data_IF_044543142893
#
_entry.id   IF_044543142893
#
_cell.length_a   1.000
_cell.length_b   1.000
_cell.length_c   1.000
_cell.angle_alpha   90.00
_cell.angle_beta   90.00
_cell.angle_gamma   90.00
#
_symmetry.space_group_name_H-M   'P 1'
#
loop_
_entity.id
_entity.type
_entity.pdbx_description
1 polymer ?
#
# COMPACT_ATOMS: atom_id res chain seq x y z
N UNK A 1 1.45 16.76 -20.93
CA UNK A 1 1.22 17.24 -19.49
C UNK A 1 -0.05 16.28 -18.88
N UNK A 2 -0.15 15.52 -18.14
CA UNK A 2 -0.54 14.45 -17.55
C UNK A 2 -1.95 14.85 -16.94
N UNK A 3 -3.40 15.30 -17.50
CA UNK A 3 -4.64 15.34 -16.90
C UNK A 3 -5.08 14.40 -16.83
N UNK A 4 -4.72 13.75 -15.57
CA UNK A 4 -5.22 12.59 -15.16
C UNK A 4 -6.08 12.10 -13.67
N UNK A 5 -7.03 11.34 -13.77
CA UNK A 5 -7.65 11.52 -11.88
C UNK A 5 -7.18 10.63 -11.14
N UNK A 6 -6.51 10.51 -9.79
CA UNK A 6 -6.07 9.87 -9.13
C UNK A 6 -6.80 9.95 -7.88
N UNK A 7 -6.98 8.47 -6.85
CA UNK A 7 -7.17 8.40 -6.06
C UNK A 7 -6.40 7.52 -5.18
N UNK A 8 -5.88 8.39 -4.52
CA UNK A 8 -4.90 7.52 -3.27
C UNK A 8 -5.84 7.27 -1.99
N UNK A 9 -5.88 5.91 -2.02
CA UNK A 9 -7.09 5.25 -0.93
C UNK A 9 -5.56 4.41 0.63
N UNK A 10 -6.54 5.48 1.85
CA UNK A 10 -6.01 5.40 3.38
C UNK A 10 -4.42 6.65 2.28
N UNK A 11 -5.03 7.39 2.61
CA UNK A 11 -3.92 8.22 2.09
C UNK A 11 -3.18 9.25 3.17
N UNK A 12 -3.95 8.69 4.80
CA UNK A 12 -3.20 9.38 5.80
C UNK A 12 -3.04 10.84 5.31
N UNK A 13 -1.53 11.02 6.15
CA UNK A 13 -1.64 12.31 6.32
C UNK A 13 -0.68 13.38 4.34
N UNK A 14 -1.50 12.35 3.79
CA UNK A 14 -1.55 12.94 2.26
C UNK A 14 -0.37 13.07 1.59
N UNK A 15 0.86 12.43 1.58
CA UNK A 15 2.68 12.37 1.43
C UNK A 15 2.30 12.32 0.27
N UNK A 16 1.73 11.51 -0.32
CA UNK A 16 1.85 11.02 -1.80
C UNK A 16 0.95 11.59 -2.63
N UNK A 17 -0.09 12.16 -2.36
CA UNK A 17 -0.67 12.79 -3.16
C UNK A 17 -0.46 14.23 -3.23
N UNK A 18 0.33 14.74 -2.15
CA UNK A 18 0.75 16.32 -2.37
C UNK A 18 1.82 16.54 -3.23
N UNK A 19 3.15 15.25 -3.10
CA UNK A 19 3.87 14.91 -4.08
C UNK A 19 3.39 14.87 -5.44
N UNK A 20 2.40 13.97 -5.86
CA UNK A 20 1.52 13.94 -7.30
C UNK A 20 0.87 14.95 -7.72
N UNK A 21 0.37 16.14 -6.94
CA UNK A 21 -0.17 17.47 -7.50
C UNK A 21 1.09 18.26 -7.54
N UNK A 22 1.76 18.19 -6.99
CA UNK A 22 2.85 19.10 -6.92
C UNK A 22 3.57 19.48 -8.48
N UNK A 23 3.10 20.47 -9.31
CA UNK A 23 4.10 20.71 -10.64
C UNK A 23 3.16 19.68 -11.27
N UNK A 24 2.17 19.51 -11.45
CA UNK A 24 1.13 18.38 -12.11
C UNK A 24 0.05 19.19 -12.69
N UNK A 25 -1.22 19.29 -13.44
CA UNK A 25 -2.42 19.24 -13.97
C UNK A 25 -3.43 17.90 -13.47
N UNK A 26 -2.61 16.95 -12.85
CA UNK A 26 -3.73 15.82 -12.23
C UNK A 26 -4.50 16.15 -11.46
N UNK A 27 -5.54 15.61 -10.88
CA UNK A 27 -6.31 16.02 -10.10
C UNK A 27 -6.44 14.82 -9.15
N UNK A 28 -6.48 14.94 -7.69
CA UNK A 28 -5.75 14.19 -7.03
C UNK A 28 -6.75 14.08 -6.13
N UNK A 29 -7.11 12.55 -5.30
CA UNK A 29 -7.90 12.55 -4.33
C UNK A 29 -7.67 11.81 -2.89
N UNK A 30 -7.18 12.73 -2.67
CA UNK A 30 -6.61 11.86 -1.25
C UNK A 30 -7.84 11.21 -0.24
N UNK A 31 -8.55 9.79 -0.25
CA UNK A 31 -9.07 9.89 0.57
C UNK A 31 -8.73 8.80 2.08
N UNK A 32 -9.30 9.12 3.07
CA UNK A 32 -8.59 8.35 4.27
C UNK A 32 -10.30 8.33 5.36
N UNK A 33 -10.02 7.53 6.29
CA UNK A 33 -11.09 7.79 7.07
C UNK A 33 -11.01 8.32 8.18
N UNK A 34 -9.60 8.94 8.37
CA UNK A 34 -8.77 10.02 9.48
C UNK A 34 -8.91 11.26 9.08
N UNK A 35 -10.09 11.70 10.14
CA UNK A 35 -10.23 13.54 9.79
C UNK A 35 -8.81 14.06 10.25
N UNK A 36 -7.96 13.84 10.85
CA UNK A 36 -6.97 14.51 11.72
C UNK A 36 -5.85 13.94 10.60
N UNK A 37 -5.57 13.14 9.81
CA UNK A 37 -4.67 12.54 8.77
C UNK A 37 -4.86 13.44 8.03
N UNK A 38 -6.37 13.62 7.14
CA UNK A 38 -6.53 14.46 5.92
C UNK A 38 -6.06 16.03 6.72
N UNK A 39 -6.80 16.63 7.43
CA UNK A 39 -6.11 18.09 8.09
C UNK A 39 -5.00 18.34 7.76
N UNK A 40 -3.82 17.35 8.36
CA UNK A 40 -2.17 17.41 8.21
C UNK A 40 -2.39 17.89 6.78
N UNK A 41 -2.31 16.58 5.84
CA UNK A 41 -2.23 17.11 4.76
C UNK A 41 -2.62 18.16 3.99
N UNK A 42 -4.05 18.55 4.10
CA UNK A 42 -4.70 19.91 3.57
C UNK A 42 -3.67 21.33 3.86
N UNK A 43 -3.48 21.49 5.31
CA UNK A 43 -2.47 22.07 6.08
C UNK A 43 -1.55 22.27 4.97
N UNK A 44 -0.24 21.02 4.64
CA UNK A 44 0.90 20.93 3.64
C UNK A 44 0.09 21.72 2.02
N UNK A 45 -0.71 21.17 1.91
CA UNK A 45 -1.48 21.63 0.66
C UNK A 45 -1.56 23.22 0.26
N UNK A 46 -2.31 24.02 1.61
CA UNK A 46 -2.59 25.69 1.39
C UNK A 46 -1.23 26.14 1.79
N UNK A 47 -0.07 25.77 2.34
CA UNK A 47 0.90 26.20 2.57
C UNK A 47 2.02 26.33 1.31
N UNK A 48 1.73 25.61 0.40
CA UNK A 48 2.37 25.31 -0.48
C UNK A 48 1.47 25.52 -2.04
N UNK A 49 0.01 26.24 -1.68
CA UNK A 49 -0.38 26.93 -2.72
C UNK A 49 -0.84 25.36 -4.32
N UNK A 50 -0.73 24.27 -3.40
CA UNK A 50 -1.30 22.67 -4.08
C UNK A 50 -3.07 22.86 -3.85
N UNK A 51 -3.54 23.46 -5.61
CA UNK A 51 -5.16 23.46 -5.61
C UNK A 51 -5.80 22.11 -5.98
N UNK A 52 -4.86 21.13 -6.93
CA UNK A 52 -5.32 20.06 -7.38
C UNK A 52 -5.53 18.93 -6.74
N UNK A 53 -6.09 18.92 -5.40
CA UNK A 53 -5.62 17.92 -4.55
C UNK A 53 -7.17 18.28 -4.19
N UNK A 54 -8.09 17.03 -3.95
CA UNK A 54 -9.17 17.23 -2.80
C UNK A 54 -9.05 16.09 -1.48
N UNK A 55 -9.93 16.53 -0.67
CA UNK A 55 -9.57 16.04 0.65
C UNK A 55 -10.84 14.89 1.18
N UNK A 56 -10.97 14.07 1.13
CA UNK A 56 -12.34 13.02 0.95
C UNK A 56 -12.04 12.32 2.21
N UNK A 57 -13.24 12.47 3.69
CA UNK A 57 -13.30 11.23 4.40
C UNK A 57 -14.06 9.94 3.94
N UNK A 58 -13.83 9.22 4.70
CA UNK A 58 -14.67 7.99 4.23
C UNK A 58 -14.52 6.77 4.61
N UNK A 59 -15.18 5.85 4.68
CA UNK A 59 -14.99 4.22 5.15
C UNK A 59 -15.46 3.89 3.25
N UNK A 60 -13.71 3.31 2.98
CA UNK A 60 -13.69 2.33 2.25
C UNK A 60 -14.34 1.12 1.97
N UNK A 61 -15.60 0.65 2.53
CA UNK A 61 -17.09 0.32 2.31
C UNK A 61 -17.95 1.06 2.09
N UNK A 62 -18.06 2.92 1.65
CA UNK A 62 -19.41 3.03 1.13
C UNK A 62 -18.80 3.50 -0.26
N UNK A 63 -19.99 3.73 -0.89
CA UNK A 63 -19.70 4.10 -2.12
C UNK A 63 -20.14 5.23 -2.68
N UNK A 64 -18.77 5.93 -2.37
CA UNK A 64 -18.88 8.01 -1.99
C UNK A 64 -18.39 8.06 -3.23
N UNK A 65 -17.47 7.14 -4.32
CA UNK A 65 -17.06 7.81 -5.78
C UNK A 65 -18.43 7.48 -6.93
N UNK A 66 -18.33 8.24 -7.60
CA UNK A 66 -18.63 7.12 -9.02
C UNK A 66 -18.21 6.21 -9.64
N UNK A 67 -18.87 5.21 -9.89
CA UNK A 67 -17.88 4.07 -10.79
C UNK A 67 -17.43 4.87 -12.06
N UNK A 68 -16.33 3.81 -12.54
CA UNK A 68 -15.11 4.50 -13.27
C UNK A 68 -14.80 5.72 -13.67
N UNK A 69 -14.63 6.55 -12.28
CA UNK A 69 -14.06 7.90 -12.27
C UNK A 69 -12.46 8.57 -12.56
N UNK A 70 -11.74 7.19 -11.92
CA UNK A 70 -10.16 7.47 -11.65
C UNK A 70 -9.94 6.51 -12.91
N UNK A 71 -8.48 7.69 -13.36
CA UNK A 71 -7.11 6.76 -14.15
C UNK A 71 -6.65 5.74 -13.61
N UNK A 72 -6.25 6.33 -12.10
CA UNK A 72 -5.35 5.52 -11.67
C UNK A 72 -6.02 5.58 -10.03
N UNK A 73 -5.64 4.62 -8.93
CA UNK A 73 -6.16 4.14 -7.73
C UNK A 73 -4.92 3.41 -6.91
N UNK A 74 -4.38 4.50 -6.05
CA UNK A 74 -3.18 4.25 -5.54
C UNK A 74 -3.58 3.31 -4.25
N UNK A 75 -3.55 2.54 -3.70
CA UNK A 75 -4.21 1.74 -2.17
C UNK A 75 -2.96 0.23 -1.91
N UNK A 76 -1.84 1.41 -0.95
CA UNK A 76 -0.88 0.16 -0.30
C UNK A 76 -1.15 0.84 1.36
N UNK A 77 -0.66 -0.93 1.59
CA UNK A 77 -0.61 -0.56 3.16
C UNK A 77 -1.94 0.02 4.30
N UNK A 78 -3.14 -0.79 3.34
CA UNK A 78 -4.65 -0.29 3.92
C UNK A 78 -5.40 -1.67 4.07
N UNK A 79 -5.82 -2.47 2.81
CA UNK A 79 -6.33 -3.33 2.52
C UNK A 79 -6.46 -4.34 3.32
N UNK A 80 -4.80 -5.18 3.74
CA UNK A 80 -4.96 -6.07 5.04
C UNK A 80 -5.31 -5.26 6.48
N UNK A 81 -5.82 -3.64 6.58
CA UNK A 81 -6.02 -3.58 8.15
C UNK A 81 -7.87 -3.31 7.54
N UNK A 82 -8.54 -3.87 7.19
CA UNK A 82 -9.93 -4.13 7.16
C UNK A 82 -10.41 -5.67 7.39
N UNK A 83 -11.80 -5.44 7.62
CA UNK A 83 -12.20 -6.63 8.15
C UNK A 83 -12.63 -7.93 7.10
N UNK A 84 -12.70 -7.03 6.02
CA UNK A 84 -12.96 -8.20 4.37
C UNK A 84 -11.87 -7.48 3.43
N UNK A 85 -10.45 -8.06 3.40
CA UNK A 85 -9.53 -6.96 2.23
C UNK A 85 -10.16 -7.28 0.83
N UNK A 86 -10.86 -8.76 0.35
CA UNK A 86 -11.07 -8.57 -0.67
C UNK A 86 -12.39 -8.00 -1.22
N UNK A 87 -13.88 -7.60 -0.12
CA UNK A 87 -14.64 -6.89 -0.35
C UNK A 87 -14.06 -5.29 -0.89
N UNK A 88 -13.17 -4.70 0.18
CA UNK A 88 -12.62 -3.73 0.05
C UNK A 88 -11.75 -3.82 -1.02
N UNK A 89 -11.10 -4.29 -1.81
CA UNK A 89 -10.47 -4.45 -2.71
C UNK A 89 -12.01 -4.28 -4.27
N UNK A 90 -12.69 -4.84 -3.98
CA UNK A 90 -13.81 -4.58 -4.75
C UNK A 90 -14.90 -3.30 -4.92
N UNK A 91 -14.79 -3.12 -3.93
CA UNK A 91 -15.35 -1.81 -3.60
C UNK A 91 -14.28 -0.66 -4.02
N UNK A 92 -13.35 -0.41 -4.01
CA UNK A 92 -12.41 0.41 -4.93
C UNK A 92 -12.24 0.43 -6.29
N UNK A 93 -12.32 -0.91 -6.88
CA UNK A 93 -12.07 -1.12 -8.02
C UNK A 93 -13.09 -0.49 -8.76
N UNK A 94 -14.33 -0.33 -8.60
CA UNK A 94 -15.42 0.10 -9.42
C UNK A 94 -15.38 1.49 -9.61
N UNK A 95 -14.50 2.36 -9.03
CA UNK A 95 -14.27 3.71 -9.05
C UNK A 95 -13.17 3.32 -10.24
N UNK A 96 -12.40 2.41 -10.97
CA UNK A 96 -11.48 2.29 -11.32
C UNK A 96 -12.01 2.96 -12.98
N UNK A 97 -11.76 3.57 -13.71
CA UNK A 97 -11.94 3.63 -15.08
C UNK A 97 -11.22 2.01 -15.90
N UNK A 98 -12.22 1.88 -17.01
CA UNK A 98 -11.21 0.92 -18.14
C UNK A 98 -10.09 1.14 -18.97
N UNK A 99 -9.32 0.29 -18.75
CA UNK A 99 -8.11 0.89 -19.37
C UNK A 99 -6.94 1.47 -17.73
N UNK A 100 -7.57 1.85 -16.65
CA UNK A 100 -7.00 2.65 -15.57
C UNK A 100 -6.22 1.11 -14.96
N UNK A 101 -5.24 1.98 -14.25
CA UNK A 101 -4.16 1.31 -13.59
C UNK A 101 -4.58 1.33 -11.63
N UNK A 102 -4.53 0.41 -11.06
CA UNK A 102 -4.65 -0.04 -9.92
C UNK A 102 -3.24 -0.18 -9.14
N UNK A 103 -2.95 -0.32 -7.80
CA UNK A 103 -1.48 -0.27 -7.47
C UNK A 103 -1.98 -0.73 -6.01
N UNK A 104 -2.20 -1.98 -5.76
CA UNK A 104 -2.05 -2.54 -4.31
C UNK A 104 -0.94 -3.35 -3.44
N UNK A 105 -0.90 -2.40 -2.56
CA UNK A 105 0.21 -2.90 -1.46
C UNK A 105 -0.56 -3.80 -0.40
N UNK A 106 0.14 -4.60 -0.07
CA UNK A 106 -0.07 -5.72 1.32
C UNK A 106 0.83 -6.33 1.82
N UNK A 107 0.72 -6.77 2.90
CA UNK A 107 1.57 -7.70 3.58
C UNK A 107 1.64 -8.98 3.02
N UNK A 108 3.06 -9.55 2.70
CA UNK A 108 2.93 -10.90 2.33
C UNK A 108 3.01 -11.93 3.38
N UNK A 109 2.26 -12.88 3.00
CA UNK A 109 2.37 -14.20 4.57
C UNK A 109 3.80 -14.25 4.49
N UNK A 110 4.84 -14.66 3.81
CA UNK A 110 6.43 -15.70 4.21
C UNK A 110 6.63 -13.80 4.30
N UNK A 111 6.82 -12.42 4.07
CA UNK A 111 7.81 -11.80 4.41
C UNK A 111 7.28 -11.28 5.69
N UNK A 112 6.16 -11.12 6.27
CA UNK A 112 5.98 -10.95 7.38
C UNK A 112 6.43 -11.73 8.73
N UNK A 113 6.30 -12.90 8.37
CA UNK A 113 7.39 -13.72 9.46
C UNK A 113 7.98 -13.42 10.56
N UNK A 114 8.98 -12.39 10.15
CA UNK A 114 9.99 -11.88 10.86
C UNK A 114 9.16 -11.11 11.82
N UNK A 115 8.00 -9.76 11.17
CA UNK A 115 7.82 -9.18 11.92
C UNK A 115 6.69 -9.41 13.05
N UNK A 116 5.95 -10.59 12.34
CA UNK A 116 5.10 -11.76 13.50
C UNK A 116 5.86 -12.29 14.93
N UNK A 117 7.42 -12.51 14.41
CA UNK A 117 8.19 -13.11 15.58
C UNK A 117 8.25 -11.53 16.57
N UNK A 118 8.65 -10.13 16.21
CA UNK A 118 8.89 -9.33 16.89
C UNK A 118 8.19 -8.90 17.42
N UNK A 119 6.74 -9.01 17.06
CA UNK A 119 5.47 -8.62 18.24
C UNK A 119 5.37 -9.44 19.03
N UNK A 120 5.84 -10.86 18.87
CA UNK A 120 5.88 -11.78 19.82
C UNK A 120 6.98 -11.05 21.60
N UNK A 121 8.03 -10.78 20.64
CA UNK A 121 9.05 -10.60 21.70
C UNK A 121 8.64 -9.38 22.42
N UNK A 122 8.03 -8.25 21.63
CA UNK A 122 7.64 -6.87 21.99
C UNK A 122 6.15 -7.38 23.20
N UNK A 123 5.50 -8.55 22.57
CA UNK A 123 4.27 -8.64 23.63
C UNK A 123 4.96 -9.06 25.47
N UNK A 124 6.13 -9.80 25.44
CA UNK A 124 7.07 -10.47 26.28
C UNK A 124 8.04 -9.85 27.28
N UNK A 125 8.80 -9.20 26.34
CA UNK A 125 9.75 -8.26 26.29
C UNK A 125 9.91 -6.27 26.05
N UNK A 126 8.74 -6.43 26.16
CA UNK A 126 8.43 -4.61 25.77
C UNK A 126 9.79 -4.15 24.64
N UNK A 127 9.57 -2.94 24.91
CA UNK A 127 9.57 -1.65 23.88
C UNK A 127 11.08 -1.78 24.12
N UNK A 128 11.93 -1.53 24.80
CA UNK A 128 13.29 -1.54 25.02
C UNK A 128 13.79 -2.28 24.15
N UNK A 129 13.70 -3.96 23.84
CA UNK A 129 14.28 -4.94 23.19
C UNK A 129 13.43 -4.78 21.74
N UNK A 130 12.48 -4.56 21.59
CA UNK A 130 11.72 -4.71 20.46
C UNK A 130 12.73 -3.24 19.84
N UNK A 131 13.18 -2.40 20.03
CA UNK A 131 13.98 -1.25 19.22
C UNK A 131 15.08 -1.93 19.05
N UNK A 132 15.79 -2.54 19.79
CA UNK A 132 16.87 -3.28 19.33
C UNK A 132 17.35 -4.09 18.16
N UNK A 133 15.74 -4.62 17.95
CA UNK A 133 16.40 -5.79 17.12
C UNK A 133 15.15 -5.34 15.92
N UNK A 134 14.52 -4.64 15.43
CA UNK A 134 13.55 -3.93 14.71
C UNK A 134 15.03 -3.11 13.70
N UNK A 135 15.10 -3.21 12.42
CA UNK A 135 16.16 -2.54 11.90
C UNK A 135 15.70 -1.09 11.13
N UNK A 136 14.16 -0.76 11.67
CA UNK A 136 13.61 0.57 11.38
C UNK A 136 13.83 1.52 12.37
N UNK A 137 13.28 0.83 13.79
CA UNK A 137 13.84 1.21 15.01
C UNK A 137 14.55 1.77 15.28
N UNK A 138 15.74 0.90 15.07
CA UNK A 138 16.93 1.26 15.27
C UNK A 138 17.87 2.45 14.71
N UNK A 139 16.99 2.82 13.36
CA UNK A 139 17.47 3.81 12.63
C UNK A 139 16.58 5.20 12.90
N UNK A 140 15.30 5.30 13.48
CA UNK A 140 14.97 6.20 14.48
C UNK A 140 15.76 7.08 15.79
N UNK A 141 16.40 8.54 15.26
CA UNK A 141 16.78 9.16 16.45
C UNK A 141 15.86 8.60 18.12
N UNK A 142 16.53 8.77 18.77
CA UNK A 142 15.82 8.12 20.42
C UNK A 142 15.27 9.29 20.81
N UNK A 143 15.22 10.86 20.27
CA UNK A 143 14.52 12.09 20.64
C UNK A 143 13.22 12.11 19.98
N UNK A 144 13.53 11.41 19.09
CA UNK A 144 11.82 11.53 18.23
C UNK A 144 10.90 9.78 18.70
N UNK A 145 10.30 10.03 19.97
CA UNK A 145 9.60 9.03 20.43
C UNK A 145 8.13 9.24 19.61
N UNK A 146 7.80 10.39 19.29
CA UNK A 146 6.48 10.13 18.51
C UNK A 146 6.39 9.22 17.08
N UNK A 147 7.80 9.12 16.44
CA UNK A 147 8.09 8.38 15.51
C UNK A 147 8.54 6.87 16.04
N UNK A 148 9.18 6.64 16.78
CA UNK A 148 9.03 5.43 17.41
C UNK A 148 7.80 4.78 18.00
N UNK A 149 6.93 5.61 18.23
CA UNK A 149 5.71 5.50 18.98
C UNK A 149 4.54 5.19 17.73
N UNK A 150 4.53 5.75 16.55
CA UNK A 150 3.56 5.48 15.51
C UNK A 150 3.77 4.52 14.97
N UNK A 151 5.26 3.95 14.73
CA UNK A 151 6.11 3.02 14.19
C UNK A 151 5.29 1.60 15.04
N UNK A 152 5.87 1.43 16.01
CA UNK A 152 5.46 0.44 17.09
C UNK A 152 3.57 0.11 16.67
N UNK A 153 2.66 1.36 16.79
CA UNK A 153 1.22 1.33 16.92
C UNK A 153 0.97 0.81 15.57
N UNK A 154 1.37 1.33 13.89
CA UNK A 154 1.38 0.47 12.89
C UNK A 154 1.93 -0.85 12.63
N UNK A 155 2.71 -0.91 13.09
CA UNK A 155 4.01 -2.37 12.79
C UNK A 155 3.36 -3.97 13.85
N UNK A 156 2.88 -3.14 15.33
CA UNK A 156 2.82 -4.37 16.31
C UNK A 156 1.28 -4.00 16.84
N UNK A 157 1.06 -3.35 16.80
CA UNK A 157 -0.26 -3.44 17.90
C UNK A 157 -1.79 -2.50 17.33
N UNK A 158 -1.53 -2.69 15.79
CA UNK A 158 -2.64 -2.36 14.98
C UNK A 158 -3.82 -3.86 15.57
N UNK A 159 -5.03 -3.28 15.72
CA UNK A 159 -6.21 -4.14 16.26
C UNK A 159 -6.65 -5.46 14.85
N UNK A 160 -6.84 -4.60 13.85
CA UNK A 160 -6.60 -5.88 12.77
C UNK A 160 -5.66 -5.91 11.52
N UNK A 161 -5.24 -7.03 11.43
CA UNK A 161 -3.88 -7.30 10.25
C UNK A 161 -4.20 -8.50 9.51
N UNK A 162 -4.38 -8.99 8.40
CA UNK A 162 -4.45 -9.66 7.58
C UNK A 162 -2.87 -9.79 6.85
N UNK A 163 -2.77 -11.07 6.26
CA UNK A 163 -1.37 -11.37 4.90
C UNK A 163 -2.04 -11.96 4.28
N UNK A 164 -1.05 -12.18 2.94
CA UNK A 164 -1.81 -12.40 1.94
C UNK A 164 -0.32 -12.96 0.75
N UNK A 165 -1.22 -14.10 0.00
CA UNK A 165 -0.53 -14.55 -1.31
C UNK A 165 0.01 -13.83 -2.44
N UNK A 166 0.87 -13.53 -3.14
CA UNK A 166 0.70 -13.19 -4.32
C UNK A 166 -0.48 -14.03 -5.68
N UNK A 167 -0.23 -15.49 -5.26
CA UNK A 167 -1.50 -16.38 -5.46
C UNK A 167 -3.07 -15.23 -5.53
N UNK A 168 -3.40 -15.16 -4.28
CA UNK A 168 -4.45 -14.43 -4.09
C UNK A 168 -4.68 -13.27 -4.47
N UNK A 169 -3.50 -12.79 -4.37
CA UNK A 169 -3.89 -11.22 -5.13
C UNK A 169 -4.15 -10.95 -6.83
N UNK A 170 -3.89 -12.62 -7.26
CA UNK A 170 -3.61 -12.25 -8.83
C UNK A 170 -4.99 -13.13 -9.13
N UNK A 171 -5.62 -14.10 -8.34
CA UNK A 171 -7.07 -14.51 -8.38
C UNK A 171 -7.60 -13.53 -7.99
N UNK A 172 -7.70 -12.18 -7.19
CA UNK A 172 -9.13 -10.99 -7.09
C UNK A 172 -8.69 -10.13 -8.32
N UNK A 173 -7.18 -10.09 -8.97
CA UNK A 173 -6.81 -9.34 -10.21
C UNK A 173 -8.10 -10.40 -11.48
N UNK A 174 -7.88 -11.67 -11.49
CA UNK A 174 -8.70 -12.43 -12.43
C UNK A 174 -10.50 -12.46 -12.18
N UNK A 175 -10.28 -12.67 -11.19
CA UNK A 175 -12.23 -12.68 -10.73
C UNK A 175 -12.69 -10.93 -10.96
N UNK A 176 -12.01 -9.96 -11.18
CA UNK A 176 -12.12 -8.49 -11.15
C UNK A 176 -12.14 -7.63 -12.48
N UNK A 177 -11.36 -8.84 -13.71
CA UNK A 177 -11.20 -8.43 -14.81
C UNK A 177 -9.59 -7.31 -14.78
N UNK A 178 -9.33 -7.47 -14.12
CA UNK A 178 -8.05 -6.81 -14.33
C UNK A 178 -6.72 -7.61 -14.70
N UNK A 179 -5.52 -6.79 -15.58
CA UNK A 179 -5.02 -7.78 -16.28
C UNK A 179 -3.70 -7.79 -15.06
N UNK A 180 -2.90 -8.39 -14.90
CA UNK A 180 -1.50 -8.11 -13.87
C UNK A 180 -0.40 -7.93 -15.07
N UNK A 181 0.41 -6.48 -14.38
CA UNK A 181 1.56 -5.88 -15.45
C UNK A 181 2.23 -6.23 -14.71
N UNK A 182 2.57 -5.66 -13.37
CA UNK A 182 3.57 -5.65 -12.60
C UNK A 182 3.93 -6.20 -11.18
N UNK A 183 4.90 -6.51 -10.42
CA UNK A 183 4.64 -6.22 -9.19
C UNK A 183 6.66 -5.61 -8.32
N UNK A 184 6.32 -5.10 -6.73
CA UNK A 184 7.11 -5.32 -6.38
C UNK A 184 7.50 -5.90 -5.52
N UNK A 185 8.18 -6.87 -4.77
CA UNK A 185 8.98 -7.36 -5.48
C UNK A 185 8.68 -8.17 -6.90
N UNK A 186 9.97 -7.89 -7.50
CA UNK A 186 9.15 -9.27 -9.01
C UNK A 186 8.38 -10.15 -8.71
N UNK A 187 7.75 -10.92 -9.30
CA UNK A 187 6.81 -12.16 -9.07
C UNK A 187 7.77 -13.63 -9.31
N UNK A 188 8.89 -13.21 -10.01
CA UNK A 188 9.77 -14.34 -9.86
C UNK A 188 10.98 -13.85 -9.59
N UNK A 189 12.06 -14.21 -8.70
CA UNK A 189 13.26 -14.36 -8.44
C UNK A 189 14.47 -14.02 -9.65
N UNK A 190 13.81 -14.61 -11.01
CA UNK A 190 14.64 -14.95 -12.14
C UNK A 190 14.52 -13.95 -12.43
N UNK A 191 13.86 -12.67 -12.83
CA UNK A 191 13.41 -11.70 -13.06
C UNK A 191 14.36 -10.58 -13.22
N UNK A 192 14.35 -9.41 -13.89
CA UNK A 192 15.12 -8.00 -13.70
C UNK A 192 14.02 -7.10 -13.13
N UNK A 193 14.31 -6.42 -12.21
CA UNK A 193 13.36 -5.46 -12.27
C UNK A 193 13.03 -4.20 -13.30
N UNK A 194 11.89 -4.37 -13.74
CA UNK A 194 11.86 -3.44 -15.16
C UNK A 194 11.95 -1.81 -14.50
N UNK A 195 12.77 -0.86 -15.09
CA UNK A 195 12.44 0.15 -15.01
C UNK A 195 11.48 1.20 -14.87
N UNK A 196 10.55 0.50 -15.99
CA UNK A 196 9.06 1.35 -15.95
C UNK A 196 8.08 0.01 -15.15
N UNK A 197 7.35 0.88 -14.32
CA UNK A 197 6.18 -0.52 -13.64
C UNK A 197 4.72 -0.29 -14.46
N UNK A 198 4.94 0.60 -15.34
CA UNK A 198 3.39 0.02 -16.46
C UNK A 198 3.70 -0.58 -17.61
N UNK A 199 5.41 -1.21 -17.71
CA UNK A 199 5.41 -2.14 -18.38
C UNK A 199 5.20 -3.94 -18.25
N UNK A 200 4.53 -4.47 -18.84
CA UNK A 200 4.25 -6.16 -18.63
C UNK A 200 5.69 -7.04 -18.53
N UNK A 201 5.31 -7.14 -17.06
CA UNK A 201 6.67 -8.26 -16.76
C UNK A 201 6.49 -9.67 -16.80
N UNK A 202 7.19 -10.39 -16.75
CA UNK A 202 7.12 -11.93 -16.89
C UNK A 202 5.65 -12.08 -15.99
N UNK A 203 4.93 -13.21 -16.46
CA UNK A 203 3.92 -13.82 -15.46
C UNK A 203 4.65 -15.31 -15.12
N UNK A 204 4.98 -15.22 -13.70
CA UNK A 204 5.76 -16.11 -13.42
C UNK A 204 5.31 -17.47 -12.55
N UNK A 205 5.57 -18.48 -12.72
CA UNK A 205 5.24 -19.45 -12.18
C UNK A 205 4.62 -19.95 -11.51
N UNK A 206 3.98 -20.83 -10.71
CA UNK A 206 3.19 -20.83 -9.28
C UNK A 206 4.49 -20.98 -8.35
N UNK A 207 5.77 -22.01 -8.92
CA UNK A 207 6.96 -22.48 -7.90
C UNK A 207 7.59 -21.36 -7.74
N UNK A 208 7.75 -20.26 -8.95
CA UNK A 208 8.57 -19.22 -8.93
C UNK A 208 8.06 -18.09 -7.81
N UNK A 209 6.97 -18.05 -7.91
CA UNK A 209 5.89 -16.84 -7.13
C UNK A 209 5.89 -17.44 -5.37
N UNK A 210 6.14 -18.62 -5.92
CA UNK A 210 6.19 -18.99 -3.79
C UNK A 210 7.80 -19.18 -3.77
N UNK A 211 8.53 -19.00 -4.47
CA UNK A 211 9.87 -18.87 -4.27
C UNK A 211 10.38 -17.75 -3.72
N UNK A 212 9.87 -16.76 -4.89
CA UNK A 212 9.79 -15.24 -4.39
C UNK A 212 9.42 -14.85 -2.87
N UNK A 213 8.49 -15.08 -2.88
CA UNK A 213 7.80 -15.12 -1.17
C UNK A 213 8.49 -15.39 -0.26
N UNK A 214 9.12 -16.75 -0.36
CA UNK A 214 10.40 -17.04 0.51
C UNK A 214 11.13 -16.74 0.55
N UNK A 215 11.87 -15.99 -0.46
CA UNK A 215 13.34 -14.76 -0.18
C UNK A 215 12.68 -13.47 0.47
N UNK A 216 11.60 -13.22 0.42
CA UNK A 216 11.35 -11.96 0.93
C UNK A 216 11.49 -12.46 2.73
N UNK A 217 11.40 -13.43 3.11
CA UNK A 217 12.05 -13.38 4.38
C UNK A 217 13.18 -13.17 4.88
N UNK A 218 13.88 -13.44 4.01
CA UNK A 218 15.54 -12.70 4.43
C UNK A 218 15.91 -11.45 3.91
N UNK A 219 15.14 -10.72 2.76
CA UNK A 219 15.33 -9.39 1.90
C UNK A 219 14.93 -8.54 2.90
N UNK A 220 15.06 -7.43 2.63
CA UNK A 220 15.25 -6.03 3.32
C UNK A 220 13.56 -5.88 3.19
N UNK A 221 12.49 -6.22 2.29
CA UNK A 221 11.25 -5.92 2.79
C UNK A 221 11.02 -6.79 4.19
N UNK A 222 10.81 -8.18 4.15
CA UNK A 222 10.69 -8.71 5.27
C UNK A 222 11.56 -7.83 6.57
N UNK A 223 12.49 -7.21 6.05
CA UNK A 223 13.10 -6.21 7.51
C UNK A 223 12.21 -5.44 7.91
N UNK A 224 11.48 -4.78 6.59
CA UNK A 224 9.99 -3.29 6.62
C UNK A 224 9.21 -3.69 7.08
N UNK A 225 8.92 -4.89 7.14
CA UNK A 225 7.50 -5.39 7.69
C UNK A 225 6.55 -5.94 6.51
N UNK A 226 7.20 -6.53 5.57
CA UNK A 226 6.93 -7.30 4.16
C UNK A 226 5.84 -7.40 3.18
N UNK A 227 5.91 -5.60 3.00
CA UNK A 227 4.81 -5.47 1.88
C UNK A 227 5.57 -5.42 1.06
N UNK A 228 4.78 -5.89 -0.24
CA UNK A 228 4.53 -6.10 -1.90
C UNK A 228 3.31 -5.39 -2.18
N UNK A 229 3.41 -4.67 -3.55
CA UNK A 229 3.08 -4.00 -4.19
C UNK A 229 2.30 -4.82 -5.82
N UNK A 230 1.78 -4.79 -5.97
CA UNK A 230 1.25 -5.46 -7.36
C UNK A 230 0.11 -4.19 -8.26
N UNK A 231 0.59 -4.27 -9.73
CA UNK A 231 0.18 -3.28 -10.66
C UNK A 231 -0.80 -4.10 -11.39
N UNK A 232 -1.73 -3.56 -11.92
CA UNK A 232 -2.96 -4.44 -12.36
C UNK A 232 -3.56 -3.21 -13.35
N UNK A 233 -4.24 -3.35 -14.21
CA UNK A 233 -4.67 -2.95 -15.96
C UNK A 233 -6.11 -3.24 -15.74
N UNK A 234 -7.51 -2.36 -15.29
CA UNK A 234 -8.56 -3.20 -15.62
C UNK A 234 -8.98 -2.89 -16.86
N UNK A 235 -9.37 -4.09 -17.72
CA UNK A 235 -9.68 -4.19 -19.21
C UNK A 235 -11.16 -4.13 -19.16
N UNK A 236 -11.80 -4.64 -18.49
CA UNK A 236 -13.45 -3.98 -18.69
C UNK A 236 -14.34 -3.00 -17.92
#
# INVERSE_FOLDING_TARGET
GFNKSLLEVGSGTCQLSNYLAIGTNNKICAFDSSLQSLKLGREFAKKNNIQNIDFVRGDIFDKIFKDGVFDFIWCNGVLHHTDNPYEAFRCIISHLKKGGYIFVGLYNKFGRVRTKFRKYIYKFFGKKILIKLDPILRKIPNNSQDKINAWIRDQYTHPVESTHTFDEILKWFKMNNIEFINSIPESSPFNVIKRNIFEKSYEATFIERILQQFIMIFSSMGGEGGIFLFVGKKIN
#
